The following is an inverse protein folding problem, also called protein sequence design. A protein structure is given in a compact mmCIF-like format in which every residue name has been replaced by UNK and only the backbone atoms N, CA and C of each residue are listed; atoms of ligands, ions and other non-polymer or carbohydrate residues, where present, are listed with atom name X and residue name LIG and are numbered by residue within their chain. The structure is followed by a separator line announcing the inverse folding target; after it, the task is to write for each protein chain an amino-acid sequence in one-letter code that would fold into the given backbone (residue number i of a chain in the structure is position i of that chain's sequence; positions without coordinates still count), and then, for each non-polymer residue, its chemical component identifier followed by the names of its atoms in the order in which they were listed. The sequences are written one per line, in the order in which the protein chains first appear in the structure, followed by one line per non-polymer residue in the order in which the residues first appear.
data_IF_952866624279
#
_entry.id   IF_952866624279
#
_cell.length_a   1.000
_cell.length_b   1.000
_cell.length_c   1.000
_cell.angle_alpha   90.00
_cell.angle_beta   90.00
_cell.angle_gamma   90.00
#
_symmetry.space_group_name_H-M   'P 1'
#
loop_
_entity.id
_entity.type
_entity.pdbx_description
1 polymer ?
#
# COMPACT_ATOMS: atom_id res chain seq x y z
N UNK A 1 -4.28 -3.04 -4.11
CA UNK A 1 -4.04 -1.49 -4.77
C UNK A 1 -3.37 -0.95 -5.99
N UNK A 2 -1.79 -1.18 -5.40
CA UNK A 2 -0.88 -0.68 -6.80
C UNK A 2 -1.21 -1.80 -7.58
N UNK A 3 -1.14 -3.13 -7.60
CA UNK A 3 -1.20 -4.11 -8.78
C UNK A 3 -2.17 -4.11 -9.58
N UNK A 4 -3.30 -3.81 -9.25
CA UNK A 4 -4.50 -3.44 -9.26
C UNK A 4 -4.70 -2.02 -10.35
N UNK A 5 -4.49 -1.29 -9.82
CA UNK A 5 -3.99 0.21 -10.05
C UNK A 5 -3.11 0.27 -11.47
N UNK A 6 -2.01 -0.59 -11.18
CA UNK A 6 -0.78 -0.50 -12.42
C UNK A 6 -1.44 -1.62 -14.06
N UNK A 7 -2.12 -2.77 -13.33
CA UNK A 7 -3.38 -3.69 -14.60
C UNK A 7 -3.99 -2.42 -15.54
N UNK A 8 -4.78 -1.52 -14.48
CA UNK A 8 -5.97 -0.56 -14.97
C UNK A 8 -5.55 0.30 -15.64
N UNK A 9 -4.04 0.82 -15.36
CA UNK A 9 -3.68 2.16 -16.43
C UNK A 9 -2.28 1.73 -17.13
N UNK A 10 -2.04 0.66 -16.68
CA UNK A 10 -0.43 0.68 -17.49
C UNK A 10 -0.62 -0.50 -18.77
N UNK A 11 -1.36 -1.81 -18.50
CA UNK A 11 -1.38 -2.78 -19.62
C UNK A 11 -2.38 -2.77 -20.49
N UNK A 12 -3.06 -1.64 -20.13
CA UNK A 12 -4.16 -1.14 -21.38
C UNK A 12 -3.68 -0.10 -22.74
N UNK A 13 -3.45 -0.26 -23.76
CA UNK A 13 -2.81 1.00 -24.93
C UNK A 13 -4.10 0.76 -25.82
N UNK A 14 -4.84 1.76 -26.26
CA UNK A 14 -6.51 0.88 -27.34
C UNK A 14 -6.64 -0.45 -27.64
N UNK A 15 -6.87 -0.91 -26.67
CA UNK A 15 -7.18 -2.44 -26.55
C UNK A 15 -6.49 -3.30 -26.77
N UNK A 16 -5.22 -2.87 -27.24
CA UNK A 16 -3.86 -3.97 -27.16
C UNK A 16 -3.51 -4.05 -25.65
N UNK A 17 -3.18 -5.63 -25.35
CA UNK A 17 -2.50 -5.49 -24.02
C UNK A 17 -0.54 -5.37 -24.38
N UNK A 18 -0.38 -4.05 -23.60
CA UNK A 18 1.22 -3.99 -23.82
C UNK A 18 1.84 -4.94 -23.13
N UNK A 19 2.87 -5.26 -23.65
CA UNK A 19 3.89 -6.52 -23.04
C UNK A 19 4.84 -5.77 -21.87
N UNK A 20 4.86 -4.41 -22.18
CA UNK A 20 6.01 -4.07 -21.26
C UNK A 20 5.05 -3.42 -19.68
N UNK A 21 3.68 -3.61 -20.00
CA UNK A 21 3.12 -3.83 -18.86
C UNK A 21 3.17 -4.74 -18.00
N UNK A 22 3.57 -5.92 -17.64
CA UNK A 22 3.77 -6.98 -16.93
C UNK A 22 5.12 -7.03 -16.62
N UNK A 23 6.37 -6.15 -16.98
CA UNK A 23 7.62 -6.12 -16.50
C UNK A 23 7.46 -4.93 -15.25
N UNK A 24 7.01 -4.32 -15.74
CA UNK A 24 6.45 -2.79 -14.58
C UNK A 24 5.95 -3.30 -13.42
N UNK A 25 4.98 -4.11 -13.53
CA UNK A 25 3.84 -4.53 -12.29
C UNK A 25 4.95 -5.36 -11.52
N UNK A 26 5.97 -5.42 -12.16
CA UNK A 26 6.66 -6.53 -10.78
C UNK A 26 7.76 -5.74 -9.99
N UNK A 27 8.50 -4.60 -10.52
CA UNK A 27 9.43 -3.50 -9.87
C UNK A 27 8.73 -2.46 -9.26
N UNK A 28 7.44 -2.58 -9.14
CA UNK A 28 6.70 -1.57 -8.40
C UNK A 28 6.26 -2.32 -7.23
N UNK A 29 5.71 -3.70 -7.15
CA UNK A 29 5.57 -4.51 -6.47
C UNK A 29 6.67 -4.46 -4.92
N UNK A 30 7.82 -5.15 -5.98
CA UNK A 30 9.02 -4.73 -5.34
C UNK A 30 9.43 -3.75 -4.81
N UNK A 31 9.31 -2.60 -5.42
CA UNK A 31 9.60 -0.93 -4.90
C UNK A 31 8.87 -1.11 -3.35
N UNK A 32 7.19 -0.91 -3.31
CA UNK A 32 6.77 -1.03 -2.01
C UNK A 32 7.25 -2.16 -1.00
N UNK A 33 7.61 -3.26 -1.23
CA UNK A 33 8.06 -3.98 -0.63
C UNK A 33 9.05 -3.79 0.37
N UNK A 34 10.15 -3.07 -0.32
CA UNK A 34 11.12 -2.91 0.24
C UNK A 34 11.13 -1.19 1.35
N UNK A 35 9.87 -0.29 0.84
CA UNK A 35 9.66 0.78 1.67
C UNK A 35 9.03 0.43 3.05
N UNK A 36 9.46 0.92 4.20
CA UNK A 36 8.40 1.16 5.79
C UNK A 36 7.32 2.11 5.32
N UNK A 37 6.32 0.54 5.88
CA UNK A 37 4.65 1.59 5.57
C UNK A 37 4.65 2.82 6.61
N UNK A 38 5.02 3.01 7.94
CA UNK A 38 5.01 4.27 8.80
C UNK A 38 5.96 4.99 8.00
N UNK A 39 6.11 5.22 7.02
CA UNK A 39 7.44 6.24 6.52
C UNK A 39 6.12 6.78 5.20
N UNK A 40 5.23 6.16 5.29
CA UNK A 40 4.20 7.15 4.32
C UNK A 40 2.92 6.89 4.69
N UNK A 41 2.65 6.11 5.24
CA UNK A 41 1.03 5.21 5.45
C UNK A 41 -0.31 7.17 6.28
N UNK A 42 0.28 7.83 7.03
CA UNK A 42 -0.25 8.68 6.92
C UNK A 42 -0.63 9.88 5.70
N UNK A 43 0.12 10.27 5.08
CA UNK A 43 -0.52 10.49 3.47
C UNK A 43 0.44 9.86 2.33
N UNK A 44 -0.65 8.73 1.95
CA UNK A 44 0.46 7.81 1.03
C UNK A 44 0.25 7.93 -0.34
N UNK A 45 -0.20 9.61 -0.19
CA UNK A 45 -0.18 9.66 -1.52
C UNK A 45 0.91 11.38 -2.11
N UNK A 46 1.70 11.98 -1.08
CA UNK A 46 2.08 12.81 -0.62
C UNK A 46 3.08 12.67 -1.94
N UNK A 47 3.38 13.74 -2.53
CA UNK A 47 4.37 13.36 -3.66
C UNK A 47 5.81 13.64 -3.28
N UNK A 48 5.93 14.06 -2.10
CA UNK A 48 7.38 14.19 -1.38
C UNK A 48 7.41 12.41 -0.37
N UNK A 49 6.59 11.84 -0.71
CA UNK A 49 6.99 10.85 0.24
C UNK A 49 7.53 9.67 -0.44
N UNK A 50 8.00 8.62 0.33
CA UNK A 50 9.03 7.66 -0.54
C UNK A 50 8.13 6.92 -1.20
N UNK A 51 6.86 6.48 -0.94
CA UNK A 51 6.14 5.71 -1.78
C UNK A 51 6.08 6.33 -3.42
N UNK A 52 5.39 7.38 -3.46
CA UNK A 52 5.18 7.79 -4.79
C UNK A 52 6.48 8.79 -5.25
N UNK A 53 7.61 8.60 -4.88
CA UNK A 53 9.02 8.96 -5.41
C UNK A 53 9.21 7.66 -6.07
N UNK A 54 9.29 6.34 -5.47
CA UNK A 54 9.84 5.23 -5.40
C UNK A 54 8.87 4.66 -6.63
N UNK A 55 7.83 5.16 -6.86
CA UNK A 55 7.27 4.45 -7.78
C UNK A 55 6.81 5.61 -9.12
N UNK A 56 7.46 6.52 -8.89
CA UNK A 56 7.81 7.40 -10.12
C UNK A 56 8.89 6.80 -10.25
N UNK A 57 9.88 6.73 -9.88
CA UNK A 57 11.42 6.34 -10.18
C UNK A 57 11.43 5.23 -11.21
N UNK A 58 10.74 4.25 -11.02
CA UNK A 58 10.29 2.55 -11.31
C UNK A 58 9.64 3.01 -12.76
N UNK A 59 8.62 3.74 -13.22
CA UNK A 59 7.96 4.10 -13.90
C UNK A 59 8.71 4.74 -15.12
N UNK A 60 9.52 5.91 -14.71
CA UNK A 60 10.17 7.17 -15.71
C UNK A 60 11.82 5.85 -15.49
N UNK A 61 12.05 4.82 -14.97
CA UNK A 61 13.52 3.79 -15.49
C UNK A 61 12.28 3.19 -16.26
N UNK A 62 11.47 2.50 -16.43
CA UNK A 62 10.91 1.50 -17.11
C UNK A 62 10.79 2.45 -19.14
N UNK A 63 10.38 4.12 -18.78
CA UNK A 63 9.56 4.51 -19.52
C UNK A 63 10.82 5.02 -20.72
N UNK A 64 11.97 5.14 -19.74
CA UNK A 64 13.57 5.66 -20.37
C UNK A 64 13.96 4.50 -21.41
N UNK A 65 13.50 3.30 -21.01
CA UNK A 65 14.23 1.80 -21.52
C UNK A 65 13.17 1.59 -22.80
N UNK A 66 12.31 2.14 -22.81
CA UNK A 66 11.45 1.78 -23.63
C UNK A 66 11.75 2.18 -25.15
N UNK A 67 12.26 1.40 -26.31
CA UNK A 67 12.93 1.77 -27.45
C UNK A 67 12.05 1.64 -28.71
N UNK A 68 10.48 0.94 -28.73
CA UNK A 68 10.15 1.26 -29.73
C UNK A 68 8.55 1.30 -29.45
N UNK A 69 7.94 1.90 -28.68
CA UNK A 69 6.61 2.06 -28.50
C UNK A 69 5.73 2.64 -28.75
N UNK A 70 4.56 3.37 -29.29
CA UNK A 70 3.84 4.36 -30.30
C UNK A 70 2.60 5.00 -29.06
N UNK A 71 2.64 4.57 -27.76
CA UNK A 71 2.08 5.16 -26.55
C UNK A 71 3.12 4.75 -25.30
N UNK A 72 3.71 6.14 -24.48
CA UNK A 72 4.69 6.35 -24.19
C UNK A 72 4.13 6.06 -22.77
N UNK A 73 4.57 5.14 -21.84
CA UNK A 73 4.22 5.04 -20.25
C UNK A 73 4.57 6.27 -19.90
N UNK A 74 5.25 7.40 -19.91
CA UNK A 74 5.24 8.55 -19.68
C UNK A 74 4.08 9.33 -19.56
N UNK A 75 3.07 9.04 -20.70
CA UNK A 75 2.02 9.81 -20.49
C UNK A 75 1.04 9.44 -19.80
N UNK A 76 1.04 7.81 -19.00
CA UNK A 76 -0.13 7.24 -18.35
C UNK A 76 0.48 7.42 -16.67
N UNK A 77 1.30 8.22 -16.85
CA UNK A 77 2.24 8.20 -15.22
C UNK A 77 1.00 9.47 -14.36
N UNK A 78 0.53 10.50 -14.97
CA UNK A 78 -0.25 11.04 -14.47
C UNK A 78 -1.63 10.32 -14.16
N UNK A 79 -2.26 9.35 -15.14
CA UNK A 79 -3.23 9.01 -15.14
C UNK A 79 -3.17 8.07 -13.59
N UNK A 80 -2.17 6.74 -13.15
CA UNK A 80 -1.85 6.24 -12.80
C UNK A 80 -1.67 6.68 -11.27
N UNK A 81 -0.71 8.18 -11.33
CA UNK A 81 -1.11 8.46 -9.65
C UNK A 81 -2.45 8.94 -9.39
N UNK A 82 -2.79 9.52 -10.47
CA UNK A 82 -4.22 9.68 -10.05
C UNK A 82 -5.29 8.85 -9.19
N UNK A 83 -5.50 7.65 -10.22
CA UNK A 83 -6.04 6.25 -9.99
C UNK A 83 -5.51 5.89 -8.29
N UNK A 84 -3.84 6.14 -8.35
CA UNK A 84 -3.49 5.39 -7.02
C UNK A 84 -4.08 5.74 -5.87
N UNK A 85 -4.17 7.41 -5.77
CA UNK A 85 -4.43 8.05 -5.34
C UNK A 85 -5.81 7.67 -4.74
N UNK A 86 -6.64 7.99 -5.40
CA UNK A 86 -8.22 7.35 -5.33
C UNK A 86 -8.52 6.29 -4.45
N UNK A 87 -7.58 5.04 -5.02
CA UNK A 87 -7.73 3.95 -4.25
C UNK A 87 -7.09 3.31 -3.36
N UNK A 88 -5.94 4.49 -3.25
CA UNK A 88 -4.97 3.75 -1.56
C UNK A 88 -5.65 4.68 -0.40
N UNK A 89 -6.26 5.73 -0.60
CA UNK A 89 -6.81 6.09 0.52
C UNK A 89 -7.54 5.91 1.18
N UNK A 90 -8.44 5.23 0.22
CA UNK A 90 -9.92 4.34 0.49
C UNK A 90 -9.68 3.09 1.05
N UNK A 91 -8.50 2.62 0.99
CA UNK A 91 -8.12 0.78 1.55
C UNK A 91 -7.35 1.20 2.32
N UNK A 92 -6.56 2.19 2.90
CA UNK A 92 -5.63 1.95 4.20
C UNK A 92 -6.48 2.45 5.12
N UNK A 93 -7.88 3.39 4.89
CA UNK A 93 -8.71 4.10 5.72
C UNK A 93 -9.89 2.38 6.07
N UNK A 94 -9.68 1.83 4.90
CA UNK A 94 -11.24 0.48 5.19
C UNK A 94 -9.89 -0.28 5.81
N UNK A 95 -8.68 -0.70 5.49
CA UNK A 95 -7.64 -1.73 6.32
C UNK A 95 -7.38 -1.86 7.61
N UNK A 96 -7.37 0.23 7.85
CA UNK A 96 -7.46 0.67 9.47
C UNK A 96 -8.33 -0.03 10.57
N UNK A 97 -9.81 0.45 9.68
CA UNK A 97 -11.49 0.17 10.63
C UNK A 97 -11.09 -1.32 10.70
N UNK A 98 -10.98 -1.79 9.70
CA UNK A 98 -10.85 -3.56 10.16
C UNK A 98 -10.25 -4.10 11.07
N UNK A 99 -8.99 -3.72 10.78
CA UNK A 99 -7.98 -4.05 12.12
C UNK A 99 -8.57 -3.03 13.71
N UNK A 100 -8.76 -2.25 13.56
CA UNK A 100 -9.12 -1.54 15.04
C UNK A 100 -10.91 -2.48 15.43
N UNK A 101 -11.75 -2.52 14.51
CA UNK A 101 -12.82 -3.23 14.88
C UNK A 101 -12.82 -5.10 14.98
N UNK A 102 -12.58 -5.69 14.31
CA UNK A 102 -12.24 -7.11 14.29
C UNK A 102 -11.08 -8.07 14.43
N UNK A 103 -9.87 -6.90 14.75
CA UNK A 103 -8.35 -7.25 14.87
C UNK A 103 -7.85 -8.01 13.68
N UNK A 104 -8.29 -7.86 12.23
CA UNK A 104 -8.03 -8.08 11.25
C UNK A 104 -7.55 -7.18 10.07
N UNK A 105 -6.61 -7.04 9.66
CA UNK A 105 -5.93 -6.09 8.45
C UNK A 105 -6.49 -6.97 7.17
N UNK A 106 -7.36 -6.56 6.82
CA UNK A 106 -8.10 -7.68 5.49
C UNK A 106 -7.95 -8.87 5.59
N UNK A 107 -7.00 -9.72 4.97
CA UNK A 107 -7.35 -11.34 4.97
C UNK A 107 -5.96 -12.02 6.07
N UNK A 108 -5.00 -10.83 6.34
CA UNK A 108 -3.72 -11.51 7.45
C UNK A 108 -4.35 -10.74 8.97
N UNK A 109 -4.43 -12.33 9.41
CA UNK A 109 -4.56 -12.47 11.26
C UNK A 109 -3.24 -11.94 11.86
N UNK A 110 -3.47 -11.55 13.02
CA UNK A 110 -2.82 -11.12 14.22
C UNK A 110 -1.48 -12.42 14.46
N UNK A 111 0.24 -12.34 13.84
CA UNK A 111 0.85 -13.12 14.08
C UNK A 111 0.87 -13.99 15.68
N UNK A 112 0.67 -13.03 16.51
CA UNK A 112 0.83 -13.31 17.76
C UNK A 112 -0.21 -14.17 18.13
N UNK A 113 -1.07 -14.69 17.42
CA UNK A 113 -2.11 -15.56 17.76
C UNK A 113 -1.41 -17.06 17.38
N UNK A 114 -0.25 -17.60 16.81
CA UNK A 114 0.23 -18.65 16.53
C UNK A 114 1.83 -18.38 17.27
N UNK A 115 2.21 -17.66 18.05
CA UNK A 115 3.32 -17.86 19.01
C UNK A 115 3.27 -17.86 20.28
N UNK A 116 4.26 -19.26 20.74
CA UNK A 116 4.16 -19.29 21.77
C UNK A 116 3.84 -18.18 23.47
N UNK A 117 4.51 -16.79 22.80
CA UNK A 117 4.07 -15.82 23.60
C UNK A 117 2.61 -15.57 24.22
N UNK A 118 1.44 -15.94 22.94
CA UNK A 118 0.60 -15.32 22.64
C UNK A 118 -0.05 -15.13 24.16
N UNK A 119 -0.14 -16.44 24.94
CA UNK A 119 -0.93 -16.05 26.51
C UNK A 119 -0.01 -14.69 27.31
N UNK A 120 0.70 -14.07 27.53
CA UNK A 120 1.33 -12.73 27.67
C UNK A 120 0.77 -11.66 26.75
N UNK A 121 0.22 -11.88 25.63
CA UNK A 121 -0.41 -11.04 24.58
C UNK A 121 -1.87 -10.98 25.08
N UNK A 122 -2.91 -12.37 25.48
CA UNK A 122 -3.96 -12.46 25.62
C UNK A 122 -4.27 -11.92 26.67
N UNK A 123 -3.64 -12.34 27.76
CA UNK A 123 -3.86 -11.78 29.55
C UNK A 123 -3.80 -10.22 29.57
N UNK A 124 -2.85 -9.80 28.83
CA UNK A 124 -2.43 -7.82 28.70
C UNK A 124 -3.77 -7.70 27.95
N UNK A 125 -4.68 -8.17 26.78
CA UNK A 125 -5.19 -7.55 25.61
C UNK A 125 -6.39 -8.02 25.97
N UNK A 126 -7.16 -8.73 26.35
CA UNK A 126 -8.75 -9.67 26.94
C UNK A 126 -8.95 -9.62 28.16
N UNK A 127 -7.72 -10.17 29.17
CA UNK A 127 -8.34 -10.47 30.27
C UNK A 127 -8.14 -8.95 31.28
N UNK A 128 -6.97 -8.45 31.16
CA UNK A 128 -6.92 -7.16 31.91
C UNK A 128 -7.49 -5.76 30.87
N UNK A 129 -8.31 -6.01 29.34
CA UNK A 129 -8.83 -5.16 28.96
C UNK A 129 -7.87 -3.83 28.38
N UNK A 130 -6.55 -4.00 27.93
CA UNK A 130 -5.55 -3.29 27.45
C UNK A 130 -5.84 -2.76 26.55
N UNK A 131 -6.00 -1.14 26.13
CA UNK A 131 -6.57 -1.29 24.96
C UNK A 131 -4.93 -0.77 23.87
N UNK A 132 -5.07 -0.58 22.58
CA UNK A 132 -3.82 -0.15 21.64
C UNK A 132 -4.36 1.40 22.03
N UNK A 133 -3.18 1.94 21.83
CA UNK A 133 -3.17 3.48 22.64
C UNK A 133 -3.06 4.51 21.18
N UNK A 134 -3.85 5.41 20.78
CA UNK A 134 -3.72 6.14 19.98
C UNK A 134 -4.06 7.95 20.57
N UNK A 135 -3.78 8.30 19.53
CA UNK A 135 -3.94 9.86 19.87
C UNK A 135 -5.58 10.34 19.48
N UNK A 136 -6.15 9.42 18.88
CA UNK A 136 -7.50 9.45 18.73
C UNK A 136 -8.43 9.05 19.72
N UNK A 137 -8.14 8.52 20.81
CA UNK A 137 -8.72 8.18 21.86
C UNK A 137 -8.08 8.96 23.31
N UNK A 138 -9.14 8.97 23.98
CA UNK A 138 -9.30 9.82 25.09
C UNK A 138 -8.25 8.61 26.61
N UNK A 139 -7.91 7.38 26.44
CA UNK A 139 -7.22 7.06 27.22
C UNK A 139 -5.62 7.43 27.50
N UNK A 140 -5.14 7.76 28.14
CA UNK A 140 -3.51 7.65 28.82
C UNK A 140 -3.14 6.50 28.97
N UNK A 141 -1.27 6.67 28.55
CA UNK A 141 -0.86 5.74 28.67
C UNK A 141 -0.19 4.81 29.81
N UNK A 142 -0.96 5.35 31.21
CA UNK A 142 -1.01 4.98 32.83
C UNK A 142 -2.28 4.36 33.25
N UNK A 143 -3.31 4.39 32.42
CA UNK A 143 -4.60 3.96 32.75
C UNK A 143 -4.29 2.52 32.05
#
# INVERSE_FOLDING_TARGET
VVSQVAKKTLSTHNGELLTAGRFCEKDLLQAVENLHVFAYVDDPCNENYPLMQQLRQVLVAHALNETESQSSIFDKIPVFEKELKEQMEAEIGRARNDYYENGIAGSIPNRIQDCRSFPLYDFARSQLGTQLLSGDRTTSPGE
#
